data_IF_015145838348
#
_entry.id   IF_015145838348
#
_cell.length_a   1.000
_cell.length_b   1.000
_cell.length_c   1.000
_cell.angle_alpha   90.00
_cell.angle_beta   90.00
_cell.angle_gamma   90.00
#
_symmetry.space_group_name_H-M   'P 1'
#
loop_
_entity.id
_entity.type
_entity.pdbx_description
1 polymer ?
#
# COMPACT_ATOMS: atom_id res chain seq x y z
N UNK A 1 -6.73 10.50 -16.05
CA UNK A 1 -5.31 9.94 -15.83
C UNK A 1 -4.34 8.71 -17.41
N UNK A 2 -5.09 7.74 -17.42
CA UNK A 2 -4.30 6.72 -18.15
C UNK A 2 -5.36 7.05 -19.57
N UNK A 3 -6.44 7.33 -19.83
CA UNK A 3 -7.31 7.32 -20.97
C UNK A 3 -8.21 8.78 -20.40
N UNK A 4 -7.94 9.60 -21.42
CA UNK A 4 -8.64 11.32 -21.56
C UNK A 4 -9.43 11.64 -21.81
N UNK A 5 -9.88 10.65 -22.58
CA UNK A 5 -10.77 10.72 -24.01
C UNK A 5 -11.15 12.23 -24.78
N UNK A 6 -9.64 12.49 -25.47
CA UNK A 6 -10.00 13.62 -25.35
C UNK A 6 -10.67 14.26 -26.97
N UNK A 7 -11.69 13.35 -27.32
CA UNK A 7 -12.38 13.71 -28.21
C UNK A 7 -13.73 13.78 -27.83
N UNK A 8 -13.76 13.41 -26.31
CA UNK A 8 -15.00 13.57 -25.78
C UNK A 8 -15.75 15.18 -25.39
N UNK A 9 -16.81 15.55 -25.38
CA UNK A 9 -17.53 16.96 -24.80
C UNK A 9 -16.34 17.75 -23.50
N UNK A 10 -15.74 18.99 -23.52
CA UNK A 10 -15.17 19.61 -22.68
C UNK A 10 -15.67 19.23 -21.39
N UNK A 11 -16.74 19.20 -21.36
CA UNK A 11 -17.51 18.30 -19.72
C UNK A 11 -16.93 17.10 -19.62
N UNK A 12 -16.51 16.38 -20.10
CA UNK A 12 -15.99 15.27 -20.03
C UNK A 12 -14.34 14.55 -20.14
N UNK A 13 -13.83 15.56 -21.06
CA UNK A 13 -12.52 15.00 -21.44
C UNK A 13 -11.82 16.06 -20.39
N UNK A 14 -12.37 16.87 -19.59
CA UNK A 14 -10.91 18.13 -18.64
C UNK A 14 -10.12 18.93 -19.54
N UNK A 15 -9.41 19.38 -18.25
CA UNK A 15 -8.64 20.47 -18.81
C UNK A 15 -6.81 19.61 -19.48
N UNK A 16 -6.70 18.51 -19.00
CA UNK A 16 -5.62 17.69 -19.04
C UNK A 16 -5.85 17.63 -21.14
N UNK A 17 -4.26 17.22 -21.21
CA UNK A 17 -3.99 16.63 -22.87
C UNK A 17 -3.19 15.53 -22.81
N UNK A 18 -3.31 14.59 -23.59
CA UNK A 18 -2.49 13.76 -24.25
C UNK A 18 -0.81 14.26 -24.50
N UNK A 19 -0.26 13.40 -23.88
CA UNK A 19 1.26 13.15 -24.30
C UNK A 19 1.97 11.88 -24.80
N UNK A 20 2.51 12.23 -26.03
CA UNK A 20 2.98 10.68 -25.94
C UNK A 20 4.37 10.16 -25.59
N UNK A 21 4.39 8.95 -25.50
CA UNK A 21 4.91 7.30 -24.58
C UNK A 21 6.53 7.46 -25.33
N UNK A 22 7.38 7.13 -24.84
CA UNK A 22 8.21 6.53 -25.61
C UNK A 22 7.72 5.15 -26.20
N UNK A 23 6.81 4.61 -26.03
CA UNK A 23 6.33 3.53 -26.78
C UNK A 23 4.76 4.35 -28.18
N UNK A 24 5.53 3.89 -28.81
CA UNK A 24 4.47 4.06 -30.37
C UNK A 24 3.22 3.88 -30.39
N UNK A 25 2.26 4.95 -30.01
CA UNK A 25 0.36 4.25 -30.08
C UNK A 25 0.29 4.86 -28.77
N UNK A 26 1.10 4.94 -27.82
CA UNK A 26 0.48 4.90 -26.19
C UNK A 26 0.54 6.39 -26.34
N UNK A 27 -0.30 6.88 -25.58
CA UNK A 27 -0.81 8.37 -24.80
C UNK A 27 -1.53 8.14 -23.53
N UNK A 28 -0.94 8.80 -22.66
CA UNK A 28 -1.11 9.33 -21.59
C UNK A 28 -1.33 10.64 -21.42
N UNK A 29 -1.95 11.15 -19.24
CA UNK A 29 -1.67 12.68 -18.92
C UNK A 29 -0.82 12.81 -19.37
N UNK A 30 -0.63 14.39 -19.77
CA UNK A 30 0.53 15.36 -19.63
C UNK A 30 1.08 16.14 -18.81
N UNK A 31 0.05 15.62 -16.95
CA UNK A 31 1.13 15.56 -16.04
C UNK A 31 1.67 14.64 -15.69
N UNK A 32 2.21 13.56 -16.67
CA UNK A 32 3.11 12.21 -16.10
C UNK A 32 3.67 12.24 -17.26
N UNK A 33 4.98 12.92 -17.49
CA UNK A 33 5.49 13.22 -18.22
C UNK A 33 7.04 11.91 -17.81
N UNK A 34 7.26 11.71 -16.49
CA UNK A 34 8.11 10.69 -16.50
C UNK A 34 7.51 9.53 -16.21
N UNK A 35 6.35 9.50 -16.27
CA UNK A 35 6.12 7.82 -16.51
C UNK A 35 5.67 7.36 -18.27
N UNK A 36 5.31 8.68 -18.70
CA UNK A 36 5.53 8.81 -20.32
C UNK A 36 6.73 8.33 -20.67
N UNK A 37 8.33 8.97 -20.54
CA UNK A 37 9.37 8.33 -20.79
C UNK A 37 9.84 7.05 -20.55
N UNK A 38 9.05 6.46 -19.65
CA UNK A 38 9.28 4.97 -19.25
C UNK A 38 7.91 3.73 -19.77
N UNK A 39 7.34 4.52 -20.24
CA UNK A 39 6.15 3.56 -20.46
C UNK A 39 6.31 1.96 -21.29
N UNK A 40 7.80 1.92 -21.76
CA UNK A 40 7.92 0.63 -22.31
C UNK A 40 8.34 -0.44 -20.68
N UNK A 41 8.34 -0.02 -19.52
CA UNK A 41 8.63 -0.57 -18.56
C UNK A 41 7.30 -0.57 -17.72
N UNK A 42 5.91 -0.66 -18.17
CA UNK A 42 4.42 -0.84 -17.55
C UNK A 42 3.75 -1.14 -18.58
N UNK A 43 2.60 -1.49 -18.46
CA UNK A 43 1.29 -1.83 -18.43
C UNK A 43 0.15 -1.48 -18.37
N UNK A 44 -0.83 -0.78 -19.34
CA UNK A 44 -2.15 -0.13 -19.04
C UNK A 44 -3.23 -0.79 -18.91
N UNK A 45 -3.99 -1.13 -18.13
CA UNK A 45 -4.99 -2.10 -17.73
C UNK A 45 -5.88 -1.06 -18.17
N UNK A 46 -6.75 -1.29 -18.89
CA UNK A 46 -7.76 -0.49 -19.37
C UNK A 46 -9.61 -1.05 -19.15
N UNK A 47 -9.18 -2.76 -19.43
CA UNK A 47 -10.20 -3.74 -19.47
C UNK A 47 -11.29 -4.15 -18.02
N UNK A 48 -10.61 -3.77 -16.58
CA UNK A 48 -10.95 -4.25 -15.79
C UNK A 48 -12.91 -3.24 -15.67
N UNK A 49 -13.91 -4.21 -15.19
CA UNK A 49 -14.66 -4.00 -15.16
C UNK A 49 -15.71 -4.82 -13.85
N UNK A 50 -16.69 -4.30 -13.42
CA UNK A 50 -17.67 -4.99 -12.34
C UNK A 50 -17.56 -4.30 -11.05
N UNK A 51 -16.77 -3.31 -11.04
CA UNK A 51 -16.29 -2.88 -9.61
C UNK A 51 -18.13 -1.49 -8.91
N UNK A 52 -17.79 -1.38 -7.85
CA UNK A 52 -19.06 -0.60 -7.28
C UNK A 52 -18.63 0.69 -7.34
N UNK A 53 -19.60 1.62 -7.97
CA UNK A 53 -19.62 3.39 -7.83
C UNK A 53 -19.22 3.54 -5.71
N UNK A 54 -18.12 2.55 -5.02
CA UNK A 54 -18.31 3.36 -3.68
C UNK A 54 -16.52 2.61 -3.19
N UNK A 55 -16.25 3.93 -2.95
CA UNK A 55 -14.95 4.51 -2.18
C UNK A 55 -14.42 3.14 -0.78
N UNK A 56 -14.68 1.36 -1.57
CA UNK A 56 -14.38 0.59 -0.83
C UNK A 56 -12.93 0.08 -1.00
N UNK A 57 -12.23 -0.35 -0.33
CA UNK A 57 -10.85 -0.83 -0.21
C UNK A 57 -10.69 -2.54 -0.38
N UNK A 58 -11.90 -2.72 -0.04
CA UNK A 58 -12.04 -4.36 -0.05
C UNK A 58 -12.58 -4.71 -1.66
N UNK A 59 -12.93 -4.51 -2.86
CA UNK A 59 -13.06 -4.67 -3.79
C UNK A 59 -11.16 -4.89 -5.00
N UNK A 60 -10.51 -3.48 -3.81
CA UNK A 60 -9.13 -3.53 -4.58
C UNK A 60 -8.25 -4.79 -3.82
N UNK A 61 -8.22 -4.71 -2.53
CA UNK A 61 -7.70 -5.87 -1.83
C UNK A 61 -7.86 -7.12 -2.16
N UNK A 62 -9.38 -7.94 -2.77
CA UNK A 62 -9.89 -8.98 -2.96
C UNK A 62 -10.99 -9.26 -3.79
N UNK A 63 -11.18 -8.04 -4.40
CA UNK A 63 -11.84 -8.42 -5.51
C UNK A 63 -13.05 -8.92 -5.48
N UNK A 64 -13.71 -8.72 -4.08
CA UNK A 64 -15.07 -8.97 -3.72
C UNK A 64 -15.95 -7.67 -3.85
N UNK A 65 -17.53 -7.70 -4.22
CA UNK A 65 -18.22 -6.36 -4.02
C UNK A 65 -18.55 -6.41 -2.33
N UNK A 66 -18.79 -5.68 -1.87
CA UNK A 66 -18.85 -5.24 -0.36
C UNK A 66 -20.13 -5.57 0.10
N UNK A 67 -21.14 -5.40 -0.65
CA UNK A 67 -22.52 -5.10 -0.50
C UNK A 67 -23.02 -7.23 -0.73
N UNK A 68 -22.10 -7.49 -1.16
CA UNK A 68 -22.40 -9.30 -0.95
C UNK A 68 -22.09 -10.19 0.60
N UNK A 69 -23.04 -10.90 0.36
CA UNK A 69 -22.89 -11.84 1.80
C UNK A 69 -21.48 -12.66 1.93
N UNK A 70 -20.48 -11.71 3.10
CA UNK A 70 -19.19 -12.26 3.21
C UNK A 70 -19.19 -13.84 4.21
N UNK A 71 -18.45 -14.87 4.25
CA UNK A 71 -18.09 -15.67 5.19
C UNK A 71 -17.69 -14.80 6.61
N UNK A 72 -17.87 -15.77 7.78
CA UNK A 72 -17.59 -15.23 9.18
C UNK A 72 -16.40 -14.57 9.08
N UNK A 73 -15.84 -13.96 9.46
CA UNK A 73 -14.54 -12.97 9.67
C UNK A 73 -14.43 -12.05 8.34
N UNK A 74 -15.30 -12.76 7.32
CA UNK A 74 -14.89 -11.92 6.35
C UNK A 74 -13.99 -12.68 5.26
N UNK A 75 -13.74 -11.97 4.05
CA UNK A 75 -12.88 -12.38 2.64
C UNK A 75 -11.62 -11.92 2.98
N UNK A 76 -10.47 -12.92 3.04
CA UNK A 76 -8.97 -12.71 3.29
C UNK A 76 -8.19 -11.81 1.97
N UNK A 77 -7.73 -10.47 2.14
CA UNK A 77 -7.04 -9.81 1.46
C UNK A 77 -5.99 -10.31 0.68
N UNK A 78 -5.36 -10.07 -0.23
CA UNK A 78 -4.16 -10.90 -1.55
C UNK A 78 -3.21 -10.96 -0.10
N UNK A 79 -2.92 -9.78 0.32
CA UNK A 79 -1.34 -10.40 0.81
C UNK A 79 -1.41 -11.24 2.16
N UNK A 80 -3.09 -11.67 3.20
CA UNK A 80 -3.35 -12.76 3.77
C UNK A 80 -3.12 -13.95 2.68
N UNK A 81 -3.49 -13.70 1.76
CA UNK A 81 -3.69 -15.15 1.22
C UNK A 81 -2.39 -15.43 0.80
N UNK A 82 -0.99 -14.44 0.35
CA UNK A 82 -0.27 -14.80 -0.23
C UNK A 82 0.72 -15.43 1.11
N UNK A 83 0.42 -15.08 2.44
CA UNK A 83 1.42 -15.19 3.10
C UNK A 83 1.09 -16.47 3.21
N UNK A 84 -0.86 -16.89 3.54
CA UNK A 84 -0.74 -18.26 3.98
C UNK A 84 -0.56 -19.35 3.50
N UNK A 85 -0.53 -19.31 1.56
CA UNK A 85 -0.44 -20.24 0.56
C UNK A 85 1.49 -20.48 0.54
N UNK A 86 2.03 -19.08 0.00
CA UNK A 86 3.78 -18.88 0.09
C UNK A 86 4.45 -19.26 1.13
N UNK A 87 3.62 -18.03 2.30
CA UNK A 87 4.62 -17.92 3.56
C UNK A 87 5.76 -16.95 3.09
N UNK A 88 6.77 -16.47 3.75
CA UNK A 88 7.48 -15.63 3.91
C UNK A 88 8.44 -15.94 2.58
N UNK A 89 8.74 -14.78 2.30
CA UNK A 89 10.53 -15.12 0.65
C UNK A 89 11.30 -15.01 1.58
N UNK A 90 12.00 -14.84 2.50
CA UNK A 90 12.89 -14.52 3.52
C UNK A 90 12.39 -14.92 4.88
N UNK A 91 13.13 -15.85 5.44
CA UNK A 91 12.69 -16.09 7.09
C UNK A 91 13.05 -15.13 7.69
N UNK A 92 13.76 -13.83 7.63
CA UNK A 92 13.89 -12.58 8.76
C UNK A 92 13.16 -11.69 8.00
N UNK A 93 12.15 -11.44 7.15
CA UNK A 93 11.52 -10.54 6.77
C UNK A 93 9.43 -11.00 6.78
N UNK A 94 8.95 -10.61 7.12
CA UNK A 94 7.63 -10.87 7.19
C UNK A 94 6.66 -11.45 6.09
N UNK A 95 5.82 -12.15 5.84
CA UNK A 95 5.80 -12.48 4.59
C UNK A 95 4.60 -11.35 3.62
N UNK A 96 3.97 -10.45 4.90
CA UNK A 96 3.09 -9.07 4.20
C UNK A 96 3.42 -8.32 5.02
N UNK A 97 3.59 -6.96 4.55
CA UNK A 97 3.59 -5.72 5.35
C UNK A 97 2.31 -4.87 4.54
N UNK A 98 1.68 -3.98 5.69
CA UNK A 98 0.96 -3.14 4.93
C UNK A 98 1.56 -1.98 5.62
N UNK A 99 1.62 -0.41 4.84
CA UNK A 99 2.11 0.57 4.86
C UNK A 99 1.38 1.27 4.82
N UNK A 100 0.18 0.67 4.46
CA UNK A 100 -1.29 2.00 4.76
C UNK A 100 -1.78 2.41 5.95
N UNK A 101 -1.65 3.58 5.49
CA UNK A 101 -2.18 5.02 6.73
C UNK A 101 -3.55 4.40 7.01
N UNK A 102 -4.25 4.64 8.53
CA UNK A 102 -5.46 4.67 8.88
C UNK A 102 -6.22 5.66 8.15
N UNK A 103 -7.23 5.29 7.72
CA UNK A 103 -8.61 6.75 7.12
C UNK A 103 -9.78 6.62 8.12
N UNK A 104 -10.51 7.95 8.88
CA UNK A 104 -11.17 8.13 9.10
C UNK A 104 -12.39 7.45 8.79
N UNK A 105 -12.78 7.76 7.31
CA UNK A 105 -13.86 6.74 6.94
C UNK A 105 -13.05 5.09 6.19
N UNK A 106 -14.05 4.62 7.38
CA UNK A 106 -13.71 3.07 7.94
C UNK A 106 -13.63 2.00 6.24
N UNK A 107 -14.76 2.07 4.94
CA UNK A 107 -14.06 1.91 4.26
C UNK A 107 -13.18 1.72 2.92
N UNK A 108 -12.42 3.06 2.82
CA UNK A 108 -10.73 3.31 2.77
C UNK A 108 -9.87 2.61 3.48
N UNK A 109 -10.05 1.92 4.30
CA UNK A 109 -9.57 1.16 4.84
C UNK A 109 -9.01 -0.45 4.53
N UNK A 110 -7.61 -0.75 4.37
CA UNK A 110 -7.48 -1.96 4.00
C UNK A 110 -8.23 -2.89 4.76
N UNK A 111 -8.83 -4.28 4.07
CA UNK A 111 -9.33 -4.90 4.99
C UNK A 111 -8.42 -6.08 5.93
N UNK A 112 -8.97 -6.67 6.52
CA UNK A 112 -8.17 -7.94 7.56
C UNK A 112 -8.03 -9.21 6.66
N UNK A 113 -7.43 -9.81 7.68
CA UNK A 113 -6.96 -11.44 6.76
C UNK A 113 -8.28 -12.11 6.79
N UNK A 114 -9.55 -11.95 7.05
CA UNK A 114 -10.42 -12.28 6.91
C UNK A 114 -11.12 -13.73 7.68
N UNK A 115 -10.95 -14.92 6.84
CA UNK A 115 -11.32 -16.27 7.65
C UNK A 115 -10.20 -16.90 8.09
N UNK A 116 -8.78 -16.14 7.43
CA UNK A 116 -7.42 -17.14 7.21
C UNK A 116 -7.09 -16.85 8.74
N UNK A 117 -7.60 -15.57 10.02
CA UNK A 117 -7.54 -15.48 11.03
C UNK A 117 -6.12 -14.88 11.30
N UNK A 118 -6.34 -14.04 12.57
CA UNK A 118 -5.67 -13.50 12.70
C UNK A 118 -3.83 -13.35 11.96
N UNK A 119 -3.18 -14.91 12.43
CA UNK A 119 -2.15 -15.44 12.02
C UNK A 119 -1.54 -14.88 10.53
N UNK A 120 -2.39 -14.08 9.70
CA UNK A 120 -2.34 -13.59 8.53
C UNK A 120 -2.30 -12.31 8.26
N UNK A 121 -2.64 -11.69 9.37
CA UNK A 121 -2.30 -10.17 9.47
C UNK A 121 -1.13 -10.02 8.51
N UNK A 122 -1.31 -8.78 8.13
CA UNK A 122 -0.06 -7.56 8.04
C UNK A 122 0.73 -7.50 9.04
N UNK A 123 1.66 -7.11 8.90
CA UNK A 123 2.45 -6.39 10.08
C UNK A 123 2.76 -4.97 9.31
N UNK A 124 2.44 -4.03 10.16
CA UNK A 124 1.97 -2.80 10.26
C UNK A 124 3.13 -1.72 11.19
N UNK A 125 4.28 -1.67 10.31
CA UNK A 125 5.47 -0.50 10.92
C UNK A 125 5.01 1.13 10.83
N UNK A 126 3.98 1.15 10.40
CA UNK A 126 3.35 2.75 10.43
C UNK A 126 2.14 3.45 11.55
N UNK A 127 1.91 2.35 12.38
CA UNK A 127 0.80 2.37 13.36
C UNK A 127 1.09 2.14 14.94
N UNK A 128 0.76 2.37 15.87
CA UNK A 128 1.61 2.28 17.29
C UNK A 128 2.04 0.79 17.83
N UNK A 129 1.84 0.45 16.41
CA UNK A 129 3.10 -1.15 16.80
C UNK A 129 4.70 -0.67 16.71
N UNK A 130 4.73 1.05 15.66
CA UNK A 130 6.13 1.09 15.69
C UNK A 130 6.80 0.98 16.93
N UNK A 131 5.57 1.99 17.60
CA UNK A 131 6.15 2.30 19.71
C UNK A 131 6.75 0.83 20.27
N UNK A 132 6.07 -0.50 19.75
CA UNK A 132 6.79 -1.33 20.48
C UNK A 132 7.89 -2.26 19.58
N UNK A 133 8.15 -1.79 18.45
CA UNK A 133 9.57 -2.48 17.85
C UNK A 133 10.69 -1.31 17.89
N UNK A 134 10.34 -0.24 18.52
CA UNK A 134 11.68 0.30 18.76
C UNK A 134 12.19 -0.38 19.81
N UNK A 135 13.15 -1.17 20.25
CA UNK A 135 13.99 -1.65 21.36
C UNK A 135 14.34 -0.46 22.26
N UNK A 136 13.27 0.37 22.72
CA UNK A 136 14.01 0.72 23.99
C UNK A 136 14.71 0.26 25.35
N UNK A 137 15.76 0.55 24.61
CA UNK A 137 17.07 -0.31 25.67
C UNK A 137 16.75 -1.65 26.16
N UNK A 138 15.87 -2.57 25.48
CA UNK A 138 16.31 -4.03 25.51
C UNK A 138 17.23 -4.62 24.73
N UNK A 139 18.01 -5.08 25.62
CA UNK A 139 19.21 -6.21 25.37
C UNK A 139 18.51 -7.08 24.59
N UNK A 140 19.97 -8.22 23.50
CA UNK A 140 19.30 -9.30 23.07
C UNK A 140 19.00 -10.70 23.97
N UNK A 141 19.65 -10.55 25.41
CA UNK A 141 19.90 -11.73 26.57
C UNK A 141 18.21 -11.11 27.31
N UNK A 142 17.98 -9.94 27.44
CA UNK A 142 16.43 -10.09 27.87
C UNK A 142 15.28 -10.56 26.93
N UNK A 143 15.39 -10.09 25.70
CA UNK A 143 14.25 -10.58 24.39
C UNK A 143 14.24 -11.72 24.60
N UNK A 144 15.48 -12.80 24.96
CA UNK A 144 15.98 -14.27 24.80
C UNK A 144 15.36 -14.82 26.20
N UNK A 145 14.87 -13.97 27.59
CA UNK A 145 14.35 -14.50 28.39
C UNK A 145 13.03 -14.33 28.68
N UNK A 146 12.34 -13.18 28.02
CA UNK A 146 11.01 -12.99 27.72
C UNK A 146 10.61 -14.24 26.92
N UNK A 147 10.70 -14.24 25.59
CA UNK A 147 10.97 -15.74 25.00
C UNK A 147 10.47 -16.96 25.45
N UNK A 148 11.57 -17.20 26.37
CA UNK A 148 11.51 -18.25 27.36
C UNK A 148 10.46 -18.35 28.18
N UNK A 149 9.89 -16.97 29.19
CA UNK A 149 8.69 -16.97 29.79
C UNK A 149 7.59 -16.93 29.10
N UNK A 150 7.45 -16.26 28.07
CA UNK A 150 6.12 -16.31 27.07
C UNK A 150 6.35 -17.83 26.48
N UNK A 151 7.21 -18.29 26.03
CA UNK A 151 6.73 -20.27 25.75
C UNK A 151 6.29 -21.24 27.06
N UNK A 152 6.57 -20.44 27.96
CA UNK A 152 6.50 -21.36 29.72
C UNK A 152 4.86 -20.79 29.83
N UNK A 153 4.22 -19.77 29.40
CA UNK A 153 3.01 -19.41 29.96
C UNK A 153 2.29 -19.28 28.70
N UNK A 154 2.58 -19.79 27.32
CA UNK A 154 1.84 -20.07 26.12
C UNK A 154 1.68 -21.71 26.11
N UNK A 155 2.61 -22.72 27.00
CA UNK A 155 2.72 -24.00 26.89
C UNK A 155 1.42 -24.64 27.98
N UNK A 156 1.49 -23.59 29.48
CA UNK A 156 0.03 -23.86 30.34
C UNK A 156 -0.87 -23.20 29.82
N UNK A 157 -1.10 -22.23 29.22
CA UNK A 157 -2.65 -21.88 28.47
C UNK A 157 -3.01 -22.59 27.53
N UNK A 158 -2.02 -23.31 26.33
CA UNK A 158 -2.11 -24.61 25.39
C UNK A 158 -2.91 -25.70 26.19
N UNK A 159 -2.43 -26.04 27.45
CA UNK A 159 -3.00 -27.12 28.01
C UNK A 159 -4.20 -26.77 28.48
N UNK A 160 -4.63 -25.57 28.32
CA UNK A 160 -6.38 -25.18 28.80
C UNK A 160 -7.16 -24.53 27.58
N UNK A 161 -6.69 -24.95 26.86
CA UNK A 161 -7.74 -24.11 25.69
C UNK A 161 -7.36 -25.05 24.59
N UNK A 162 -9.20 -25.46 24.18
CA UNK A 162 -9.25 -26.20 23.51
C UNK A 162 -9.85 -25.39 21.84
N UNK A 163 -9.84 -24.37 21.83
CA UNK A 163 -10.36 -23.35 20.68
C UNK A 163 -9.69 -23.05 19.44
N UNK A 164 -8.70 -23.20 19.49
CA UNK A 164 -7.87 -23.12 18.10
C UNK A 164 -6.91 -21.60 18.05
N UNK A 165 -7.37 -21.00 18.50
CA UNK A 165 -7.26 -19.32 18.92
C UNK A 165 -5.97 -18.75 19.36
N UNK A 166 -5.03 -19.65 20.18
CA UNK A 166 -3.86 -19.76 20.12
C UNK A 166 -2.65 -20.03 19.21
N UNK A 167 -3.11 -20.84 18.50
CA UNK A 167 -1.66 -21.19 17.60
C UNK A 167 -1.20 -19.59 16.68
N UNK A 168 -2.42 -18.94 16.72
CA UNK A 168 -2.46 -17.97 15.58
C UNK A 168 -1.39 -16.57 16.53
N UNK A 169 -1.63 -16.50 18.31
CA UNK A 169 -0.62 -15.80 18.96
C UNK A 169 0.53 -16.41 18.94
N UNK A 170 0.89 -17.11 18.76
CA UNK A 170 2.26 -17.99 18.98
C UNK A 170 3.23 -17.30 17.19
N UNK A 171 2.19 -17.74 16.44
CA UNK A 171 2.73 -17.49 15.11
C UNK A 171 2.84 -15.82 14.55
N UNK A 172 2.15 -14.99 15.81
CA UNK A 172 3.11 -13.72 15.73
C UNK A 172 3.78 -13.11 16.68
N UNK A 173 3.56 -13.98 17.70
CA UNK A 173 5.37 -13.74 19.04
C UNK A 173 5.92 -14.40 18.09
N UNK A 174 6.18 -15.53 17.30
CA UNK A 174 7.56 -16.09 17.02
C UNK A 174 7.89 -14.84 15.56
N UNK A 175 6.78 -14.34 14.71
CA UNK A 175 6.83 -13.67 13.76
C UNK A 175 7.71 -11.99 14.32
N UNK A 176 6.97 -11.43 15.71
CA UNK A 176 7.31 -9.98 16.02
C UNK A 176 8.70 -10.29 17.13
N UNK A 177 9.27 -11.50 17.07
CA UNK A 177 10.53 -11.89 18.22
C UNK A 177 11.21 -12.38 16.72
N UNK A 178 11.60 -12.67 15.73
CA UNK A 178 12.11 -12.96 14.49
C UNK A 178 12.11 -11.54 14.03
N UNK A 179 11.45 -10.57 13.32
CA UNK A 179 11.31 -9.14 13.54
C UNK A 179 12.63 -8.56 14.47
N UNK A 180 12.27 -8.35 15.38
CA UNK A 180 12.84 -7.65 16.40
C UNK A 180 14.84 -8.03 17.04
N UNK A 181 14.83 -9.35 15.99
CA UNK A 181 15.99 -9.49 15.92
C UNK A 181 16.69 -9.65 14.78
N UNK A 182 16.56 -9.53 13.40
CA UNK A 182 16.95 -9.01 12.21
C UNK A 182 17.25 -8.00 11.80
N UNK A 183 18.73 -7.76 11.90
CA UNK A 183 18.82 -6.06 11.53
C UNK A 183 18.56 -5.66 10.36
N UNK A 184 17.85 -6.93 9.19
CA UNK A 184 17.67 -6.47 7.73
C UNK A 184 15.99 -5.53 7.81
N UNK A 185 15.64 -5.82 8.54
CA UNK A 185 13.98 -5.00 8.46
C UNK A 185 14.35 -4.23 9.10
N UNK A 186 14.63 -3.78 10.43
CA UNK A 186 14.83 -2.60 11.10
C UNK A 186 15.46 -1.61 10.14
N UNK A 187 16.78 -2.21 9.26
CA UNK A 187 17.49 -1.35 8.10
C UNK A 187 16.47 -0.86 7.47
N UNK A 188 15.78 -1.54 6.61
CA UNK A 188 15.06 -1.19 5.75
C UNK A 188 13.79 -0.64 6.10
N UNK A 189 13.39 -0.58 7.40
CA UNK A 189 12.52 0.67 8.11
C UNK A 189 13.07 2.14 8.19
N UNK A 190 14.21 2.12 7.99
CA UNK A 190 15.33 3.14 8.46
C UNK A 190 15.59 3.68 6.75
N UNK A 191 14.52 4.64 6.59
CA UNK A 191 15.10 5.46 4.92
C UNK A 191 16.27 6.33 4.86
N UNK A 192 16.43 6.50 6.24
CA UNK A 192 17.49 7.81 6.15
C UNK A 192 19.49 6.77 5.80
N UNK A 193 18.52 5.70 5.67
CA UNK A 193 20.26 4.55 5.35
C UNK A 193 20.44 4.78 3.73
N UNK A 194 19.48 5.80 3.35
CA UNK A 194 19.73 5.50 1.54
C UNK A 194 20.63 7.02 1.20
N UNK A 195 21.20 7.24 0.51
CA UNK A 195 21.74 8.76 0.18
C UNK A 195 20.50 9.56 0.05
N UNK A 196 20.52 10.32 0.06
CA UNK A 196 19.55 11.80 -0.22
C UNK A 196 19.40 12.01 -1.40
N UNK A 197 19.91 11.97 -2.81
CA UNK A 197 19.56 12.09 -3.88
C UNK A 197 18.42 10.49 -4.32
N UNK A 198 18.42 9.74 -3.82
CA UNK A 198 17.20 8.93 -3.52
C UNK A 198 16.32 9.23 -2.87
N UNK A 199 16.75 9.31 -1.65
CA UNK A 199 15.18 10.15 -1.19
C UNK A 199 14.60 11.23 -2.03
N UNK A 200 14.86 12.29 -2.43
CA UNK A 200 15.31 13.52 -3.27
C UNK A 200 14.28 12.91 -4.55
N UNK A 201 14.88 11.82 -5.29
CA UNK A 201 14.07 11.57 -6.30
C UNK A 201 12.62 10.66 -6.11
N UNK A 202 12.08 10.39 -4.71
CA UNK A 202 10.99 9.55 -4.37
C UNK A 202 10.45 10.73 -4.40
N UNK A 203 10.91 11.97 -3.71
CA UNK A 203 9.93 13.23 -3.29
C UNK A 203 9.81 13.30 -1.39
N UNK A 204 9.33 14.46 -1.11
CA UNK A 204 8.95 14.54 0.59
C UNK A 204 7.31 14.56 0.55
N UNK A 205 6.82 14.44 1.47
CA UNK A 205 5.52 14.17 1.98
C UNK A 205 5.81 14.05 3.47
N UNK A 206 4.59 14.86 4.34
CA UNK A 206 4.57 14.73 6.04
C UNK A 206 3.56 13.79 6.31
N UNK A 207 3.96 12.57 6.85
CA UNK A 207 2.52 11.47 7.77
C UNK A 207 1.75 12.31 8.31
N UNK A 208 2.29 13.21 8.81
CA UNK A 208 0.75 14.12 9.96
C UNK A 208 0.01 15.00 8.75
N UNK A 209 0.87 15.31 7.83
CA UNK A 209 -0.67 16.17 6.49
C UNK A 209 -1.34 15.18 6.37
N UNK A 210 -2.68 15.36 6.73
CA UNK A 210 -3.72 15.22 5.37
C UNK A 210 -4.77 16.06 4.71
N UNK A 211 -5.14 15.75 3.69
CA UNK A 211 -5.62 16.29 3.15
C UNK A 211 -6.98 16.68 3.61
N UNK A 212 -7.78 15.77 4.07
CA UNK A 212 -8.45 15.41 5.08
C UNK A 212 -8.69 14.56 5.85
N UNK A 213 -9.82 14.42 6.96
CA UNK A 213 -9.49 12.91 7.35
C UNK A 213 -10.41 11.68 6.57
N UNK A 214 -10.62 11.84 5.78
CA UNK A 214 -11.07 10.70 5.26
C UNK A 214 -10.17 10.31 4.16
N UNK A 215 -8.54 10.68 3.85
CA UNK A 215 -8.12 9.59 2.66
C UNK A 215 -6.46 9.58 3.62
N UNK A 216 -5.84 8.88 2.70
CA UNK A 216 -4.20 8.55 3.05
C UNK A 216 -3.57 9.87 3.13
N UNK A 217 -2.52 10.58 3.98
CA UNK A 217 -1.57 11.19 3.64
C UNK A 217 -0.71 11.47 2.30
N UNK A 218 -0.45 12.54 1.84
CA UNK A 218 0.69 12.17 0.33
C UNK A 218 1.92 11.78 0.89
N UNK A 219 2.51 10.96 1.22
CA UNK A 219 3.81 10.60 1.61
C UNK A 219 4.33 9.47 0.12
N UNK A 220 4.98 10.51 -1.00
CA UNK A 220 5.84 9.37 -1.39
C UNK A 220 7.02 8.47 -0.89
N UNK A 221 7.59 9.04 -0.07
CA UNK A 221 8.49 7.91 0.79
C UNK A 221 7.86 6.76 1.25
N UNK A 222 6.85 6.67 1.13
CA UNK A 222 6.33 5.01 1.30
C UNK A 222 6.44 4.23 0.00
N UNK A 223 6.67 4.47 -0.92
CA UNK A 223 7.13 3.90 -1.98
C UNK A 223 9.05 3.51 -2.10
N UNK A 224 9.77 4.31 -1.23
CA UNK A 224 10.81 4.17 -0.86
C UNK A 224 10.91 3.40 0.29
N UNK A 225 9.62 3.24 1.11
CA UNK A 225 10.09 2.11 1.84
C UNK A 225 9.59 0.80 1.48
N UNK A 226 8.68 0.76 0.80
CA UNK A 226 8.44 -0.38 -0.07
C UNK A 226 9.39 -1.53 -0.76
N UNK A 227 10.15 -0.26 -1.51
CA UNK A 227 11.59 -0.65 -2.59
C UNK A 227 12.43 -1.79 -1.42
N UNK A 228 12.42 -0.90 -0.36
CA UNK A 228 13.53 -1.08 0.82
C UNK A 228 12.91 -2.71 1.46
N UNK A 229 11.80 -2.89 1.71
CA UNK A 229 10.91 -4.00 2.17
C UNK A 229 11.17 -4.57 1.43
N UNK A 230 10.96 -4.75 -0.04
CA UNK A 230 11.09 -5.99 -0.85
C UNK A 230 12.19 -6.43 -0.56
N UNK A 231 13.18 -5.89 -1.19
CA UNK A 231 15.00 -5.88 -1.06
C UNK A 231 14.98 -6.83 0.75
N UNK A 232 14.79 -6.38 1.31
CA UNK A 232 14.66 -6.96 2.81
C UNK A 232 14.17 -8.56 2.87
N UNK A 233 13.23 -8.93 1.80
CA UNK A 233 12.79 -9.75 1.66
C UNK A 233 11.16 -10.01 1.99
N UNK A 234 10.51 -9.30 2.28
CA UNK A 234 9.38 -9.30 1.98
C UNK A 234 8.35 -9.45 1.02
N UNK A 235 7.84 -10.50 0.86
CA UNK A 235 6.51 -11.20 -0.18
C UNK A 235 5.71 -9.85 -0.19
N UNK A 236 5.10 -9.19 -0.15
CA UNK A 236 3.85 -8.81 -0.65
C UNK A 236 4.19 -7.55 0.33
N UNK A 237 3.98 -6.25 -0.12
CA UNK A 237 4.16 -4.64 0.05
C UNK A 237 2.71 -3.96 -0.55
N UNK A 238 1.68 -3.56 0.70
CA UNK A 238 0.80 -2.81 0.16
C UNK A 238 1.08 -1.57 0.79
N UNK A 239 0.47 -0.37 0.31
CA UNK A 239 0.16 1.24 0.83
C UNK A 239 -1.20 1.73 -0.22
N UNK A 240 -1.28 3.23 0.49
CA UNK A 240 -2.64 3.08 0.07
C UNK A 240 -1.90 5.02 -0.13
N UNK A 241 -1.98 5.56 -0.96
CA UNK A 241 -1.29 7.15 -1.18
C UNK A 241 -2.35 7.96 -1.41
N UNK A 242 -2.79 9.20 -0.62
CA UNK A 242 -3.19 10.63 -0.82
C UNK A 242 -4.71 10.40 -0.85
N UNK A 243 -5.35 11.25 -0.89
CA UNK A 243 -7.05 11.42 -1.18
C UNK A 243 -7.22 11.25 -2.59
N UNK A 244 -8.16 10.48 -2.92
CA UNK A 244 -8.25 10.48 -4.62
C UNK A 244 -10.13 10.72 -4.62
N UNK A 245 -10.60 11.32 -3.51
CA UNK A 245 -11.90 11.49 -3.51
C UNK A 245 -12.37 13.35 -3.68
N UNK A 246 -12.84 13.67 -5.14
CA UNK A 246 -12.88 14.38 -4.60
C UNK A 246 -14.13 15.38 -6.06
N UNK A 247 -14.99 15.47 -4.78
CA UNK A 247 -16.40 15.19 -5.57
C UNK A 247 -16.60 17.42 -5.54
N UNK A 248 -15.77 17.91 -5.64
CA UNK A 248 -15.87 19.69 -5.99
C UNK A 248 -15.84 20.76 -4.47
N UNK A 249 -15.65 22.41 -4.97
CA UNK A 249 -15.94 23.28 -4.76
C UNK A 249 -14.43 23.32 -3.67
N UNK A 250 -14.75 24.83 -2.82
CA UNK A 250 -13.35 25.45 -2.60
C UNK A 250 -12.04 24.67 -2.57
N UNK A 251 -12.11 23.52 -2.26
CA UNK A 251 -10.83 23.05 -0.74
C UNK A 251 -11.01 21.74 -1.89
N UNK A 252 -11.73 21.23 -2.09
CA UNK A 252 -11.85 19.76 -3.19
C UNK A 252 -12.28 19.42 -4.82
N UNK A 253 -11.97 20.91 -5.26
CA UNK A 253 -12.08 20.64 -6.54
C UNK A 253 -10.95 19.90 -7.77
N UNK A 254 -11.79 18.72 -8.53
CA UNK A 254 -10.59 18.13 -9.45
C UNK A 254 -9.48 18.36 -9.82
N UNK A 255 -9.28 19.11 -10.43
CA UNK A 255 -8.35 20.06 -11.41
C UNK A 255 -7.57 20.92 -10.57
N UNK A 256 -7.82 20.99 -9.16
CA UNK A 256 -6.82 21.39 -8.45
C UNK A 256 -5.57 20.75 -7.51
N UNK A 257 -6.97 19.54 -7.34
CA UNK A 257 -6.22 18.36 -6.46
C UNK A 257 -5.49 17.90 -7.52
N UNK A 258 -5.64 17.20 -8.91
CA UNK A 258 -4.82 16.53 -9.96
C UNK A 258 -3.51 17.72 -9.96
N UNK A 259 -3.52 18.96 -9.90
CA UNK A 259 -2.35 19.41 -9.89
C UNK A 259 -1.12 19.62 -8.91
N UNK A 260 -1.89 19.42 -7.81
CA UNK A 260 -1.45 19.08 -6.51
C UNK A 260 -0.55 17.67 -6.22
N UNK A 261 -1.50 16.53 -6.68
CA UNK A 261 -1.49 14.71 -6.64
C UNK A 261 -0.26 14.32 -7.35
N UNK A 262 -0.74 14.75 -8.64
CA UNK A 262 -0.73 14.32 -9.72
C UNK A 262 1.61 14.40 -10.08
N UNK A 263 2.07 15.53 -9.86
CA UNK A 263 3.23 15.54 -9.96
C UNK A 263 4.18 14.41 -9.00
N UNK A 264 3.61 15.07 -7.90
CA UNK A 264 4.10 13.89 -6.72
C UNK A 264 3.88 12.61 -6.82
N UNK A 265 2.92 12.45 -7.42
CA UNK A 265 2.62 10.73 -7.86
C UNK A 265 3.75 10.45 -9.20
N UNK A 266 3.60 10.78 -9.90
CA UNK A 266 4.28 11.18 -11.14
C UNK A 266 5.74 10.62 -10.88
N UNK A 267 6.49 11.56 -9.86
CA UNK A 267 8.05 11.33 -9.71
C UNK A 267 7.82 10.45 -8.79
N UNK A 268 6.93 9.73 -7.47
CA UNK A 268 7.85 8.81 -6.98
C UNK A 268 7.09 7.40 -7.32
N UNK A 269 6.28 7.26 -8.19
CA UNK A 269 5.94 6.01 -9.07
C UNK A 269 7.37 5.64 -10.01
N UNK A 270 7.79 6.66 -10.51
CA UNK A 270 9.01 6.68 -12.13
C UNK A 270 9.90 6.37 -10.87
N UNK A 271 10.28 6.93 -9.99
CA UNK A 271 11.49 6.41 -9.09
C UNK A 271 11.72 4.89 -8.43
N UNK A 272 10.14 4.62 -7.68
CA UNK A 272 9.92 2.97 -7.85
C UNK A 272 10.44 2.00 -9.06
N UNK A 273 9.91 2.45 -9.67
CA UNK A 273 9.96 1.46 -11.18
C UNK A 273 11.44 1.83 -11.68
N UNK A 274 11.79 2.53 -11.81
CA UNK A 274 13.73 2.82 -11.96
C UNK A 274 14.18 2.01 -11.32
N UNK A 275 14.18 2.11 -9.86
CA UNK A 275 15.51 1.43 -8.83
C UNK A 275 15.15 0.08 -8.94
N UNK A 276 13.54 -0.80 -9.40
CA UNK A 276 13.41 -1.94 -9.25
C UNK A 276 14.58 -2.36 -10.24
N UNK A 277 14.25 -1.80 -11.79
CA UNK A 277 15.06 -1.87 -12.83
C UNK A 277 16.42 -1.89 -12.37
N UNK A 278 17.34 -1.02 -11.63
CA UNK A 278 18.31 -0.55 -11.62
C UNK A 278 19.04 -1.39 -10.63
N UNK A 279 18.01 -1.81 -9.63
CA UNK A 279 18.49 -3.32 -8.79
C UNK A 279 18.49 -4.74 -9.24
N UNK A 280 17.67 -4.49 -10.49
CA UNK A 280 16.98 -6.26 -10.98
C UNK A 280 16.39 -6.82 -10.26
N UNK A 281 15.81 -6.05 -9.48
CA UNK A 281 14.29 -6.73 -8.54
C UNK A 281 13.50 -6.55 -9.68
N UNK A 282 13.10 -5.71 -10.59
CA UNK A 282 12.08 -5.68 -11.82
C UNK A 282 11.72 -7.13 -12.65
N UNK A 283 12.42 -8.45 -12.56
CA UNK A 283 12.29 -9.59 -12.95
C UNK A 283 11.52 -10.36 -11.79
N UNK A 284 11.55 -9.81 -10.63
CA UNK A 284 11.18 -11.09 -9.79
C UNK A 284 9.92 -10.00 -8.74
N UNK A 285 10.09 -8.84 -9.16
CA UNK A 285 9.11 -7.90 -8.34
C UNK A 285 8.10 -7.20 -9.59
N UNK A 286 6.35 -7.72 -9.15
CA UNK A 286 5.60 -6.77 -9.89
C UNK A 286 5.22 -5.54 -9.04
N UNK A 287 4.81 -4.23 -9.95
CA UNK A 287 4.20 -2.92 -8.66
C UNK A 287 2.79 -3.37 -9.85
N UNK A 288 2.03 -3.23 -9.19
CA UNK A 288 0.44 -2.91 -9.09
C UNK A 288 -0.21 -1.50 -8.81
N UNK A 289 -0.69 -0.66 -9.38
CA UNK A 289 -1.20 0.74 -9.53
C UNK A 289 -2.35 0.76 -9.65
N UNK A 290 -3.73 0.48 -9.10
CA UNK A 290 -4.98 0.83 -9.28
C UNK A 290 -5.83 1.23 -8.14
N UNK A 291 -7.36 1.87 -8.24
CA UNK A 291 -7.92 2.25 -7.10
C UNK A 291 -9.13 1.20 -7.52
N UNK A 292 -9.77 1.58 -6.43
CA UNK A 292 -11.45 1.38 -6.43
C UNK A 292 -12.75 1.33 -7.61
N UNK A 293 -12.72 2.57 -8.22
CA UNK A 293 -13.60 2.48 -9.30
C UNK A 293 -13.33 3.71 -10.03
N UNK A 294 -13.63 3.79 -11.14
CA UNK A 294 -13.76 5.33 -12.04
C UNK A 294 -14.68 6.14 -11.54
N UNK A 295 -14.50 7.71 -11.78
CA UNK A 295 -15.86 8.54 -11.80
C UNK A 295 -17.17 8.38 -13.01
N UNK A 296 -17.47 9.31 -12.19
CA UNK A 296 -18.95 9.47 -13.42
C UNK A 296 -18.00 10.72 -14.72
N UNK A 297 -18.36 10.54 -15.61
CA UNK A 297 -17.66 11.02 -16.76
C UNK A 297 -17.73 12.65 -17.15
N UNK A 298 -19.17 12.91 -16.21
CA UNK A 298 -19.58 14.27 -16.40
C UNK A 298 -18.64 14.96 -15.23
N UNK A 299 -17.96 16.51 -15.83
CA UNK A 299 -17.90 17.44 -14.26
C UNK A 299 -19.20 18.01 -14.08
N UNK A 300 -19.11 18.18 -12.36
CA UNK A 300 -19.90 18.70 -11.93
C UNK A 300 -20.05 20.02 -11.76
N UNK A 301 -20.99 21.06 -11.57
CA UNK A 301 -21.02 22.53 -11.57
C UNK A 301 -20.52 22.57 -10.07
N UNK A 302 -19.52 21.64 -9.67
CA UNK A 302 -18.65 22.28 -8.17
C UNK A 302 -17.11 22.03 -8.99
N UNK A 303 -17.13 21.68 -10.14
CA UNK A 303 -15.55 21.05 -10.18
C UNK A 303 -15.23 19.75 -9.74
N UNK A 304 -16.48 18.83 -9.83
CA UNK A 304 -15.74 17.76 -9.40
C UNK A 304 -16.01 16.65 -10.06
N UNK A 305 -16.03 15.26 -9.58
CA UNK A 305 -16.73 14.00 -9.99
C UNK A 305 -17.88 12.70 -9.15
N UNK A 306 -18.59 12.76 -9.38
CA UNK A 306 -19.24 12.12 -8.46
C UNK A 306 -18.72 10.47 -8.49
#
# INVERSE_FOLDING_TARGET
>A
MFDLKPEAPKEIAGPWRPIATNVPGIEICEAFPELARRMDRMAIIRSLVGNQSGHDAVQVFNGHNPRRPAPSGGWPQFGSVVSKVLGPADVTAPPFVSLCYPCTHGPYNEPGPGFLGPAQSPFRPMGPTREDLVLNGITLDRLAERRALLKSVDRFRRQADASGMMEGMDSFTEQAMGLLTSSKLADALDITQEDQATIDRYGTGDPTKFIDGNGAPRVPQSLLLARRLIEAGARIVTLNYSKWDWHGGANNSIFKREREDFPAFDQGITALVEDLHARGLAEDTSVLVWGEFGRTPKISAQVGRD
#
